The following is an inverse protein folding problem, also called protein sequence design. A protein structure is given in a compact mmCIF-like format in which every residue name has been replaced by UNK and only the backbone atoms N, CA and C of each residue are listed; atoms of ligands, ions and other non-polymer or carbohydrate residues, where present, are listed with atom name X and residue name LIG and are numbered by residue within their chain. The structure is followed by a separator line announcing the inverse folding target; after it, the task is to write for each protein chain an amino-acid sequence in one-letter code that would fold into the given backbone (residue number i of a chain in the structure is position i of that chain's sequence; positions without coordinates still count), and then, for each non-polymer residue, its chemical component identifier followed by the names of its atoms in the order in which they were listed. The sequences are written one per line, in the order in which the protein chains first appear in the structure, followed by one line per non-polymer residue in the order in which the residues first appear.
data_IF_233494246270
#
_entry.id   IF_233494246270
#
_cell.length_a   1.000
_cell.length_b   1.000
_cell.length_c   1.000
_cell.angle_alpha   90.00
_cell.angle_beta   90.00
_cell.angle_gamma   90.00
#
_symmetry.space_group_name_H-M   'P 1'
#
loop_
_entity.id
_entity.type
_entity.pdbx_description
1 polymer ?
#
# COMPACT_ATOMS: atom_id res chain seq x y z
N UNK A 1 -21.25 32.29 12.59
CA UNK A 1 -20.49 30.74 13.13
C UNK A 1 -21.12 29.36 13.42
N UNK A 2 -22.12 29.61 12.80
CA UNK A 2 -23.30 27.99 12.90
C UNK A 2 -22.97 27.18 11.79
N UNK A 3 -22.88 27.95 10.58
CA UNK A 3 -21.70 27.01 8.72
C UNK A 3 -20.60 25.83 9.29
N UNK A 4 -19.90 26.07 10.26
CA UNK A 4 -19.03 25.66 10.36
C UNK A 4 -18.46 24.09 10.59
N UNK A 5 -20.15 23.74 11.66
CA UNK A 5 -20.20 22.52 11.94
C UNK A 5 -20.80 21.12 11.23
N UNK A 6 -21.31 21.27 9.82
CA UNK A 6 -21.51 20.20 9.31
C UNK A 6 -20.55 19.84 8.01
N UNK A 7 -19.07 20.31 8.13
CA UNK A 7 -18.09 19.96 7.74
C UNK A 7 -17.15 18.15 8.18
N UNK A 8 -17.89 18.10 8.87
CA UNK A 8 -17.20 16.84 9.95
C UNK A 8 -17.38 15.69 9.50
N UNK A 9 -17.45 15.32 8.95
CA UNK A 9 -17.62 13.77 8.64
C UNK A 9 -17.51 12.94 6.93
N UNK A 10 -17.87 12.17 6.89
CA UNK A 10 -17.34 11.21 5.18
C UNK A 10 -18.62 11.26 5.12
N UNK A 11 -18.89 11.48 3.97
CA UNK A 11 -19.98 11.57 3.31
C UNK A 11 -20.17 10.45 2.21
N UNK A 12 -20.82 9.59 2.04
CA UNK A 12 -20.93 8.31 1.44
C UNK A 12 -22.03 8.57 0.31
N UNK A 13 -21.85 7.66 -1.29
CA UNK A 13 -22.59 7.58 -1.96
C UNK A 13 -22.13 6.21 -3.10
N UNK A 14 -23.74 5.76 -3.64
CA UNK A 14 -23.44 4.58 -4.17
C UNK A 14 -24.45 4.68 -5.75
N UNK A 15 -23.79 4.74 -6.98
CA UNK A 15 -24.33 4.38 -8.15
C UNK A 15 -24.80 3.24 -8.09
N UNK A 16 -25.68 3.25 -8.69
CA UNK A 16 -27.02 1.91 -9.41
C UNK A 16 -26.25 1.23 -10.08
N UNK A 17 -24.89 1.01 -10.22
CA UNK A 17 -23.93 0.38 -11.17
C UNK A 17 -22.93 -0.26 -10.03
N UNK A 18 -22.60 -0.23 -8.45
CA UNK A 18 -22.41 -0.32 -7.57
C UNK A 18 -20.66 -0.02 -7.17
N UNK A 19 -20.53 1.23 -8.08
CA UNK A 19 -19.37 2.17 -7.74
C UNK A 19 -20.10 2.86 -6.28
N UNK A 20 -18.67 2.88 -5.63
CA UNK A 20 -18.71 3.35 -4.51
C UNK A 20 -17.96 5.08 -4.36
N UNK A 21 -19.00 5.97 -3.45
CA UNK A 21 -18.38 7.64 -3.41
C UNK A 21 -18.27 7.43 -1.91
N UNK A 22 -16.85 8.33 -1.55
CA UNK A 22 -16.70 8.83 -0.20
C UNK A 22 -15.81 9.63 -0.85
N UNK A 23 -16.59 11.01 0.20
CA UNK A 23 -16.46 12.18 0.51
C UNK A 23 -15.65 13.02 1.96
N UNK A 24 -14.57 13.80 2.25
CA UNK A 24 -14.30 14.86 2.95
C UNK A 24 -14.52 16.15 2.36
N UNK A 25 -15.49 17.01 2.46
CA UNK A 25 -15.29 17.85 2.30
C UNK A 25 -14.36 19.05 3.19
N UNK A 26 -13.60 19.54 2.57
CA UNK A 26 -13.01 20.65 3.59
C UNK A 26 -12.73 22.30 2.60
N UNK A 27 -12.05 22.96 3.34
CA UNK A 27 -12.19 24.66 2.98
C UNK A 27 -10.33 24.45 1.97
N UNK A 28 -9.92 23.67 1.84
CA UNK A 28 -8.54 24.15 0.74
C UNK A 28 -8.84 24.43 -0.54
N UNK A 29 -7.86 25.27 -1.04
CA UNK A 29 -8.39 25.50 -2.80
C UNK A 29 -7.73 24.03 -3.36
N UNK A 30 -7.00 23.21 -2.97
CA UNK A 30 -6.52 21.80 -3.93
C UNK A 30 -7.55 20.75 -3.06
N UNK A 31 -7.87 20.29 -4.02
CA UNK A 31 -8.63 19.07 -4.06
C UNK A 31 -7.70 17.65 -4.25
N UNK A 32 -8.29 16.48 -3.77
CA UNK A 32 -7.71 15.27 -4.14
C UNK A 32 -9.09 14.69 -4.82
N UNK A 33 -8.36 13.73 -5.52
CA UNK A 33 -9.22 12.02 -6.21
C UNK A 33 -8.55 11.23 -5.95
N UNK A 34 -9.51 10.26 -5.83
CA UNK A 34 -8.54 8.84 -6.14
C UNK A 34 -9.78 8.11 -6.70
N UNK A 35 -9.54 7.16 -7.94
CA UNK A 35 -10.72 5.89 -8.33
C UNK A 35 -9.71 4.77 -7.52
N UNK A 36 -9.98 4.08 -7.16
CA UNK A 36 -9.46 2.56 -6.51
C UNK A 36 -10.32 2.13 -7.04
N UNK A 37 -9.35 0.86 -7.44
CA UNK A 37 -9.91 -0.66 -7.53
C UNK A 37 -9.43 -1.50 -6.85
N UNK A 38 -10.20 -2.36 -6.45
CA UNK A 38 -9.92 -3.83 -5.63
C UNK A 38 -9.19 -5.05 -6.26
N UNK A 39 -8.10 -5.00 -7.21
CA UNK A 39 -7.72 -5.62 -8.06
C UNK A 39 -6.56 -5.23 -8.06
N UNK A 40 -4.96 -5.85 -7.60
CA UNK A 40 -3.47 -6.34 -8.18
C UNK A 40 -3.34 -7.10 -8.24
N UNK A 41 -1.60 -7.33 -7.90
CA UNK A 41 -1.01 -8.58 -8.35
C UNK A 41 -1.22 -9.60 -7.77
N UNK A 42 -1.96 -9.70 -6.98
CA UNK A 42 -2.71 -11.07 -6.12
C UNK A 42 -3.86 -11.62 -7.00
N UNK A 43 -4.41 -11.05 -7.96
CA UNK A 43 -5.72 -11.59 -8.43
C UNK A 43 -5.47 -11.75 -9.96
N UNK A 44 -3.68 -12.11 -9.77
CA UNK A 44 -3.49 -12.63 -11.17
C UNK A 44 -3.36 -13.80 -11.43
N UNK A 45 -3.15 -14.67 -12.46
CA UNK A 45 -3.22 -16.22 -12.90
C UNK A 45 -1.58 -16.07 -12.91
N UNK A 46 -1.18 -17.19 -12.75
CA UNK A 46 0.76 -17.16 -12.49
C UNK A 46 0.67 -17.00 -14.31
N UNK A 47 0.38 -17.04 -15.83
CA UNK A 47 0.38 -16.72 -16.96
C UNK A 47 0.46 -15.17 -16.79
N UNK A 48 -0.04 -14.77 -16.21
CA UNK A 48 -0.70 -12.96 -16.26
C UNK A 48 0.45 -12.17 -15.13
N UNK A 49 1.03 -12.61 -14.81
CA UNK A 49 2.20 -12.48 -13.58
C UNK A 49 2.82 -10.62 -14.05
N UNK A 50 2.20 -9.70 -13.41
CA UNK A 50 2.98 -8.57 -13.77
C UNK A 50 1.87 -8.23 -14.42
N UNK A 51 0.19 -8.50 -15.04
CA UNK A 51 -0.38 -7.82 -15.96
C UNK A 51 -0.63 -6.45 -15.09
N UNK A 52 -1.32 -6.48 -14.24
CA UNK A 52 -1.56 -5.81 -13.07
C UNK A 52 -0.94 -4.14 -13.10
N UNK A 53 0.53 -4.46 -13.16
CA UNK A 53 1.20 -3.02 -13.46
C UNK A 53 1.35 -3.05 -14.56
N UNK A 54 0.94 -3.71 -15.83
CA UNK A 54 1.59 -3.45 -17.32
C UNK A 54 0.17 -2.41 -17.53
N UNK A 55 -0.77 -2.57 -16.77
CA UNK A 55 -2.63 -1.95 -16.96
C UNK A 55 -2.10 -0.42 -16.70
N UNK A 56 -1.57 -0.49 -15.36
CA UNK A 56 -1.34 1.05 -15.01
C UNK A 56 -0.38 1.83 -15.83
N UNK A 57 0.76 1.49 -16.81
CA UNK A 57 1.54 1.79 -17.69
C UNK A 57 0.62 2.40 -18.45
N UNK A 58 -0.48 1.34 -18.75
CA UNK A 58 -1.05 1.91 -20.16
C UNK A 58 -2.05 2.23 -20.25
N UNK A 59 -2.73 2.63 -19.04
CA UNK A 59 -4.38 3.53 -19.18
C UNK A 59 -3.66 4.91 -19.32
N UNK A 60 -2.76 5.43 -19.30
CA UNK A 60 -2.27 6.61 -19.94
C UNK A 60 -1.59 6.91 -21.48
N UNK A 61 -1.94 5.60 -22.05
CA UNK A 61 -1.13 6.16 -23.40
C UNK A 61 -2.44 5.46 -24.88
N UNK A 62 -3.59 6.01 -23.85
CA UNK A 62 -4.75 6.45 -25.30
C UNK A 62 -6.30 5.82 -24.86
N UNK A 63 -7.16 6.29 -25.11
CA UNK A 63 -8.71 6.09 -25.11
C UNK A 63 -9.35 6.18 -26.63
N UNK A 64 -10.69 5.85 -26.18
CA UNK A 64 -11.24 6.29 -27.77
C UNK A 64 -11.10 7.76 -28.15
N UNK A 65 -11.15 8.21 -27.44
CA UNK A 65 -11.27 9.93 -27.65
C UNK A 65 -9.83 10.45 -27.55
N UNK A 66 -8.89 10.15 -26.75
CA UNK A 66 -7.91 10.44 -26.40
C UNK A 66 -6.22 10.12 -27.24
N UNK A 67 -5.37 10.43 -27.61
CA UNK A 67 -3.89 9.86 -27.94
C UNK A 67 -3.44 9.89 -26.71
N UNK A 68 -2.43 9.35 -26.59
CA UNK A 68 -1.61 9.34 -25.25
C UNK A 68 -1.13 10.61 -24.41
N UNK A 69 -0.41 11.84 -25.35
CA UNK A 69 0.11 12.83 -25.34
C UNK A 69 -1.41 13.94 -24.62
N UNK A 70 -2.54 13.59 -25.62
CA UNK A 70 -3.99 14.34 -24.86
C UNK A 70 -4.24 14.06 -23.52
N UNK A 71 -4.16 12.60 -23.76
CA UNK A 71 -4.29 12.41 -21.69
C UNK A 71 -3.78 12.88 -20.96
N UNK A 72 -2.46 13.23 -21.18
CA UNK A 72 -0.97 13.37 -20.11
C UNK A 72 -1.48 15.19 -19.98
N UNK A 73 -1.41 15.78 -21.42
CA UNK A 73 -1.64 17.08 -21.44
C UNK A 73 -3.05 17.60 -20.83
N UNK A 74 -3.92 16.95 -21.10
CA UNK A 74 -5.49 16.85 -20.41
C UNK A 74 -5.43 17.39 -18.63
N UNK A 75 -4.76 17.39 -18.06
CA UNK A 75 -4.00 17.52 -16.54
C UNK A 75 -3.40 18.45 -16.58
N UNK A 76 -2.09 18.42 -16.82
CA UNK A 76 -1.08 18.64 -16.98
C UNK A 76 -0.75 20.23 -17.40
N UNK A 77 -1.81 20.32 -18.01
CA UNK A 77 -1.53 21.85 -19.12
C UNK A 77 -2.26 22.74 -17.71
N UNK A 78 -2.90 22.51 -17.03
CA UNK A 78 -3.70 23.51 -16.28
C UNK A 78 -3.27 23.24 -14.40
N UNK A 79 -1.75 22.46 -14.35
CA UNK A 79 -0.83 22.86 -13.12
C UNK A 79 -1.49 21.36 -12.32
N UNK A 80 -2.33 20.56 -12.82
CA UNK A 80 -3.25 19.81 -12.07
C UNK A 80 -1.78 17.81 -11.68
N UNK A 81 -2.03 17.34 -11.11
CA UNK A 81 -0.74 16.23 -10.29
C UNK A 81 -1.57 15.08 -10.66
N UNK A 82 -1.40 14.12 -11.79
CA UNK A 82 -2.03 12.84 -12.45
C UNK A 82 -1.16 11.57 -12.09
N UNK A 83 -1.30 10.80 -11.65
CA UNK A 83 -0.35 9.23 -11.44
C UNK A 83 -1.43 8.19 -11.01
N UNK A 84 -0.68 6.93 -10.87
CA UNK A 84 -1.42 6.07 -10.70
C UNK A 84 -0.52 4.70 -10.45
N UNK A 85 -0.81 4.17 -9.06
CA UNK A 85 -0.13 2.99 -8.62
C UNK A 85 -0.89 1.56 -8.54
N UNK A 86 -0.02 0.24 -8.72
CA UNK A 86 -0.52 -0.88 -8.32
C UNK A 86 0.46 -1.41 -7.02
N UNK A 87 -0.75 -2.21 -6.52
CA UNK A 87 0.12 -2.82 -5.30
C UNK A 87 -0.33 -4.33 -5.57
N UNK A 88 -0.37 -5.65 -4.14
CA UNK A 88 -0.77 -6.37 -4.04
C UNK A 88 -2.25 -6.71 -4.51
N UNK A 89 -2.80 -6.15 -3.89
CA UNK A 89 -4.59 -5.79 -3.84
C UNK A 89 -5.38 -5.09 -4.28
N UNK A 90 -4.63 -4.07 -4.89
CA UNK A 90 -5.41 -2.89 -5.55
C UNK A 90 -4.79 -1.85 -6.79
N UNK A 91 -5.11 -1.62 -7.35
CA UNK A 91 -4.52 -0.13 -8.31
C UNK A 91 -5.15 1.33 -8.86
N UNK A 92 -4.76 2.00 -7.90
CA UNK A 92 -5.25 3.50 -7.92
C UNK A 92 -4.70 4.06 -9.25
N UNK A 93 -5.83 5.37 -9.61
CA UNK A 93 -5.50 6.09 -10.33
C UNK A 93 -5.91 7.51 -9.33
N UNK A 94 -5.11 8.65 -9.23
CA UNK A 94 -5.88 9.48 -8.40
C UNK A 94 -4.71 10.80 -8.58
N UNK A 95 -5.27 12.20 -8.27
CA UNK A 95 -4.70 13.14 -8.50
C UNK A 95 -5.09 14.43 -7.92
N UNK A 96 -4.42 15.41 -8.22
CA UNK A 96 -4.26 16.80 -7.30
C UNK A 96 -4.55 17.85 -7.82
N UNK A 97 -5.45 18.50 -8.00
CA UNK A 97 -6.06 19.92 -8.76
C UNK A 97 -6.79 20.45 -7.70
N UNK A 98 -6.99 21.90 -8.41
CA UNK A 98 -7.70 23.23 -7.93
C UNK A 98 -9.76 22.90 -8.06
N UNK A 99 -10.03 22.89 -6.96
CA UNK A 99 -11.75 22.73 -6.86
C UNK A 99 -12.30 23.23 -8.26
N UNK A 100 -11.98 24.10 -8.99
CA UNK A 100 -12.68 24.49 -10.55
C UNK A 100 -12.52 22.85 -11.57
N UNK A 101 -11.51 21.88 -11.12
CA UNK A 101 -11.18 21.25 -12.32
C UNK A 101 -11.87 19.34 -12.14
N UNK A 102 -12.92 19.84 -10.92
CA UNK A 102 -13.25 18.44 -10.61
C UNK A 102 -13.83 17.87 -11.60
N UNK A 103 -14.69 18.44 -12.24
CA UNK A 103 -15.71 18.12 -13.60
C UNK A 103 -14.65 17.15 -14.74
N UNK A 104 -13.82 18.13 -15.15
CA UNK A 104 -12.63 17.61 -15.77
C UNK A 104 -11.66 16.50 -15.08
N UNK A 105 -11.37 16.20 -14.11
CA UNK A 105 -10.39 15.13 -13.83
C UNK A 105 -11.82 13.94 -13.62
N UNK A 106 -12.48 14.25 -13.50
CA UNK A 106 -13.72 12.91 -13.43
C UNK A 106 -13.82 12.54 -14.54
N UNK A 107 -14.29 13.19 -15.59
CA UNK A 107 -14.10 12.99 -16.78
C UNK A 107 -12.71 12.27 -17.09
N UNK A 108 -11.49 12.65 -17.17
CA UNK A 108 -10.94 12.01 -17.26
C UNK A 108 -9.96 10.54 -16.69
N UNK A 109 -10.62 10.43 -15.57
CA UNK A 109 -10.18 9.37 -14.77
C UNK A 109 -11.39 8.34 -15.23
N UNK A 110 -12.90 8.66 -15.64
CA UNK A 110 -13.88 7.62 -16.51
C UNK A 110 -12.92 7.12 -17.62
N UNK A 111 -13.05 8.38 -18.51
CA UNK A 111 -12.39 7.87 -19.79
C UNK A 111 -10.68 6.94 -19.66
N UNK A 112 -10.16 6.97 -19.07
CA UNK A 112 -9.08 6.61 -18.90
C UNK A 112 -9.50 5.26 -18.50
N UNK A 113 -10.05 4.96 -17.14
CA UNK A 113 -10.47 3.61 -16.59
C UNK A 113 -11.32 2.60 -17.29
N UNK A 114 -11.72 3.04 -18.34
CA UNK A 114 -13.21 2.45 -18.81
C UNK A 114 -13.28 2.37 -20.37
N UNK A 115 -12.21 3.22 -21.07
CA UNK A 115 -12.41 3.64 -22.39
C UNK A 115 -10.52 3.55 -23.12
N UNK A 116 -9.89 3.03 -21.95
CA UNK A 116 -8.58 2.93 -22.81
C UNK A 116 -8.51 1.50 -23.62
N UNK A 117 -7.82 1.98 -25.29
CA UNK A 117 -7.71 1.02 -26.14
C UNK A 117 -6.24 0.48 -26.52
N UNK A 118 -5.24 0.68 -25.28
CA UNK A 118 -4.50 0.03 -24.95
C UNK A 118 -3.85 -0.36 -26.48
N UNK A 119 -2.64 0.89 -26.79
CA UNK A 119 -2.42 0.52 -28.39
C UNK A 119 -1.17 -0.29 -29.00
N UNK A 120 -1.34 -1.20 -29.56
CA UNK A 120 0.10 -2.12 -29.64
C UNK A 120 1.57 -1.35 -29.81
N UNK A 121 1.58 -0.35 -30.46
CA UNK A 121 2.66 -0.09 -30.39
C UNK A 121 3.32 0.78 -28.80
N UNK A 122 2.47 1.50 -28.58
CA UNK A 122 3.06 1.67 -26.79
C UNK A 122 3.16 0.53 -25.81
N UNK A 123 2.04 -0.59 -26.29
CA UNK A 123 2.34 -1.88 -25.21
C UNK A 123 3.84 -2.23 -25.54
N UNK A 124 4.31 -2.29 -26.62
CA UNK A 124 5.70 -2.75 -27.00
C UNK A 124 6.53 -2.14 -26.37
N UNK A 125 6.85 -0.73 -26.55
CA UNK A 125 7.39 0.51 -25.58
C UNK A 125 7.19 0.17 -24.79
N UNK A 126 6.72 0.21 -23.80
CA UNK A 126 5.71 0.11 -22.10
C UNK A 126 6.52 -1.41 -21.81
N UNK A 127 6.61 -2.25 -22.52
CA UNK A 127 7.07 -3.50 -21.95
C UNK A 127 8.63 -3.32 -22.08
N UNK A 128 8.87 -2.60 -22.48
CA UNK A 128 10.77 -2.40 -22.49
C UNK A 128 11.01 -1.67 -21.24
N UNK A 129 10.31 -0.33 -20.85
CA UNK A 129 10.99 -0.12 -19.81
C UNK A 129 10.07 -0.82 -18.41
N UNK A 130 9.67 -1.53 -18.17
CA UNK A 130 8.84 -2.26 -17.71
C UNK A 130 10.05 -3.08 -17.31
N UNK A 131 10.65 -3.92 -17.90
CA UNK A 131 12.20 -4.66 -18.36
C UNK A 131 13.20 -3.86 -17.74
N UNK A 132 13.18 -3.03 -18.13
CA UNK A 132 14.82 -1.80 -17.34
C UNK A 132 14.13 -1.66 -16.03
N UNK A 133 12.93 -1.77 -15.71
CA UNK A 133 12.66 -1.50 -14.17
C UNK A 133 12.86 -2.67 -13.62
N UNK A 134 12.48 -3.94 -14.20
CA UNK A 134 12.65 -5.41 -13.44
C UNK A 134 14.64 -5.21 -13.07
N UNK A 135 15.02 -4.87 -14.08
CA UNK A 135 16.73 -4.74 -13.95
C UNK A 135 16.84 -4.24 -12.86
N UNK A 136 16.69 -3.00 -12.35
CA UNK A 136 17.12 -1.75 -11.58
C UNK A 136 16.28 -2.34 -10.26
N UNK A 137 15.59 -2.97 -10.77
CA UNK A 137 15.23 -3.57 -9.09
C UNK A 137 16.13 -4.48 -8.95
N UNK A 138 16.84 -5.38 -9.54
CA UNK A 138 17.42 -6.34 -9.41
C UNK A 138 18.96 -6.24 -9.04
N UNK A 139 19.15 -4.69 -9.72
CA UNK A 139 20.20 -4.06 -9.04
C UNK A 139 20.49 -3.47 -7.31
N UNK A 140 19.43 -3.65 -7.07
CA UNK A 140 19.38 -2.51 -5.64
C UNK A 140 18.75 -3.72 -4.47
N UNK A 141 19.99 -4.56 -4.15
CA UNK A 141 19.71 -5.17 -2.96
C UNK A 141 18.50 -5.00 -1.85
N UNK A 142 18.33 -3.99 -1.67
CA UNK A 142 17.92 -3.28 -0.35
C UNK A 142 16.87 -3.28 -0.76
N UNK A 143 15.94 -3.20 -2.13
CA UNK A 143 14.82 -3.15 -2.32
C UNK A 143 14.27 -4.26 -2.88
N UNK A 144 14.98 -5.45 -3.55
CA UNK A 144 14.66 -6.92 -4.44
C UNK A 144 14.24 -7.71 -3.10
N UNK A 145 15.69 -7.10 -1.60
CA UNK A 145 14.90 -8.47 -0.78
C UNK A 145 13.91 -8.08 -0.43
N UNK A 146 13.24 -7.18 -0.22
CA UNK A 146 11.50 -6.96 0.31
C UNK A 146 10.28 -7.91 -0.41
N UNK A 147 10.84 -8.38 -1.93
CA UNK A 147 10.52 -8.80 -2.67
C UNK A 147 10.23 -10.38 -2.49
N UNK A 148 11.78 -10.96 -2.46
CA UNK A 148 12.22 -12.20 -2.41
C UNK A 148 11.75 -12.70 -0.43
N UNK A 149 11.81 -11.71 0.50
CA UNK A 149 11.44 -11.70 1.47
C UNK A 149 9.84 -12.42 1.51
N UNK A 150 8.80 -11.39 0.66
CA UNK A 150 7.49 -11.83 0.54
C UNK A 150 7.20 -13.20 -0.18
N UNK A 151 7.63 -13.50 -0.93
CA UNK A 151 7.91 -14.56 -1.86
C UNK A 151 8.22 -15.81 -0.61
N UNK A 152 9.33 -15.84 -0.32
CA UNK A 152 9.41 -16.67 0.87
C UNK A 152 8.41 -16.68 1.82
N UNK A 153 7.79 -15.95 2.49
CA UNK A 153 6.58 -15.87 3.56
C UNK A 153 5.65 -16.16 2.83
N UNK A 154 5.09 -15.96 1.84
CA UNK A 154 3.91 -16.62 0.86
C UNK A 154 4.34 -17.06 -0.31
N UNK A 155 5.00 -18.47 0.46
CA UNK A 155 5.60 -19.18 -1.24
C UNK A 155 4.30 -20.22 -1.69
N UNK A 156 3.94 -20.26 -3.12
CA UNK A 156 3.18 -20.70 -3.63
C UNK A 156 1.90 -20.12 -3.33
N UNK A 157 1.78 -18.68 -2.40
CA UNK A 157 0.26 -17.84 -2.71
C UNK A 157 0.67 -17.20 -3.41
N UNK A 158 -0.61 -16.62 -4.54
CA UNK A 158 -0.14 -15.47 -5.50
C UNK A 158 -0.15 -14.04 -4.59
N UNK A 159 -0.59 -13.61 -3.10
CA UNK A 159 0.23 -13.04 -2.95
C UNK A 159 1.55 -12.59 -2.54
N UNK A 160 2.75 -13.58 -2.26
CA UNK A 160 3.82 -13.61 -2.79
C UNK A 160 4.49 -13.48 -4.28
N UNK A 161 3.77 -13.41 -4.87
CA UNK A 161 4.51 -13.03 -6.01
C UNK A 161 4.73 -11.41 -6.30
N UNK A 162 5.75 -11.51 -7.43
CA UNK A 162 6.65 -10.18 -7.33
C UNK A 162 5.12 -8.98 -8.43
N UNK A 163 5.08 -7.74 -8.07
CA UNK A 163 3.57 -6.99 -8.63
C UNK A 163 4.51 -7.00 -10.17
N UNK A 164 6.09 -6.57 -10.45
CA UNK A 164 6.31 -6.34 -11.67
C UNK A 164 6.62 -7.36 -13.00
N UNK A 165 6.55 -9.17 -11.76
CA UNK A 165 5.96 -10.13 -13.08
C UNK A 165 7.32 -10.04 -12.92
N UNK A 166 7.62 -10.94 -14.58
CA UNK A 166 9.27 -11.52 -14.88
C UNK A 166 8.94 -11.56 -15.88
N UNK A 167 10.48 -11.55 -17.06
CA UNK A 167 11.14 -11.21 -17.88
C UNK A 167 9.95 -11.63 -19.03
N UNK A 168 9.44 -12.97 -18.93
CA UNK A 168 9.14 -13.82 -19.56
C UNK A 168 7.70 -13.63 -19.51
N UNK A 169 6.58 -13.35 -18.84
CA UNK A 169 5.54 -13.32 -18.82
C UNK A 169 5.55 -11.71 -19.41
N UNK A 170 5.59 -10.78 -19.02
CA UNK A 170 6.33 -9.11 -19.22
C UNK A 170 6.00 -9.44 -21.03
N UNK A 171 7.61 -10.13 -21.69
CA UNK A 171 7.84 -10.38 -22.88
C UNK A 171 6.55 -10.75 -23.65
N UNK A 172 5.60 -12.02 -23.21
CA UNK A 172 4.34 -12.20 -23.73
C UNK A 172 3.27 -11.98 -23.88
N UNK A 173 3.02 -10.34 -23.13
CA UNK A 173 1.90 -9.84 -22.93
C UNK A 173 1.38 -9.49 -24.11
N UNK A 174 0.48 -9.45 -23.92
CA UNK A 174 -0.44 -8.61 -25.40
C UNK A 174 -1.90 -7.97 -25.04
N UNK A 175 -2.12 -6.92 -25.93
CA UNK A 175 -3.37 -6.45 -25.50
C UNK A 175 -4.84 -7.48 -25.04
N UNK A 176 -4.94 -8.45 -25.21
CA UNK A 176 -5.58 -9.75 -25.16
C UNK A 176 -5.41 -10.00 -23.49
N UNK A 177 -4.34 -10.28 -23.46
CA UNK A 177 -4.07 -10.28 -21.65
C UNK A 177 -4.43 -9.45 -20.73
N UNK A 178 -4.22 -7.85 -21.52
CA UNK A 178 -5.20 -6.56 -20.81
C UNK A 178 -6.26 -6.59 -20.19
N UNK A 179 -7.11 -6.73 -21.77
CA UNK A 179 -8.66 -6.77 -22.04
C UNK A 179 -9.49 -7.65 -21.03
N UNK A 180 -8.77 -9.14 -21.24
CA UNK A 180 -8.65 -10.12 -20.31
C UNK A 180 -9.29 -9.70 -18.86
N UNK A 181 -8.05 -9.66 -18.42
CA UNK A 181 -7.92 -9.32 -16.80
C UNK A 181 -8.76 -8.41 -16.47
N UNK A 182 -8.72 -7.16 -16.71
CA UNK A 182 -9.82 -6.00 -16.83
C UNK A 182 -11.07 -6.45 -16.94
N UNK A 183 -11.56 -7.18 -17.86
CA UNK A 183 -12.74 -7.89 -18.18
C UNK A 183 -13.36 -8.87 -16.74
N UNK A 184 -12.13 -9.66 -16.34
CA UNK A 184 -12.63 -10.82 -14.99
C UNK A 184 -11.93 -9.59 -13.64
N UNK A 185 -11.84 -8.70 -13.89
CA UNK A 185 -11.22 -7.72 -12.36
C UNK A 185 -12.15 -6.62 -12.52
N UNK A 186 -11.82 -6.34 -13.13
CA UNK A 186 -12.45 -4.38 -12.77
C UNK A 186 -13.82 -4.73 -12.99
N UNK A 187 -14.18 -4.80 -11.86
CA UNK A 187 -16.11 -5.02 -11.59
C UNK A 187 -16.68 -3.25 -11.05
N UNK A 188 -17.45 -2.76 -11.32
CA UNK A 188 -17.92 -1.82 -10.87
C UNK A 188 -18.15 -1.72 -9.52
N UNK A 189 -18.87 -2.83 -9.24
CA UNK A 189 -18.97 -3.23 -7.69
C UNK A 189 -17.47 -3.06 -6.42
N UNK A 190 -16.52 -3.21 -7.58
CA UNK A 190 -15.06 -3.57 -6.56
C UNK A 190 -14.37 -1.67 -7.08
N UNK A 191 -14.62 -0.85 -6.90
CA UNK A 191 -14.49 0.64 -7.65
C UNK A 191 -14.77 1.43 -6.37
N UNK A 192 -13.80 2.27 -5.49
CA UNK A 192 -14.67 3.34 -5.08
C UNK A 192 -13.56 4.21 -5.82
N UNK A 193 -14.65 5.17 -5.57
CA UNK A 193 -14.28 7.28 -5.50
C UNK A 193 -14.21 7.83 -4.92
N UNK A 194 -12.90 7.71 -4.18
CA UNK A 194 -12.57 8.97 -3.39
C UNK A 194 -12.44 10.54 -3.20
N UNK A 195 -12.52 11.15 -2.53
CA UNK A 195 -12.26 12.70 -2.87
C UNK A 195 -11.93 13.39 -1.35
N UNK A 196 -11.20 14.43 -1.04
CA UNK A 196 -10.79 15.14 -0.31
C UNK A 196 -10.87 16.87 -1.21
N UNK A 197 -11.46 17.72 -0.10
CA UNK A 197 -11.25 19.02 -0.63
C UNK A 197 -13.02 19.71 -1.09
N UNK A 198 -12.86 20.86 -1.32
CA UNK A 198 -13.68 22.01 -1.15
C UNK A 198 -14.54 21.82 -2.32
N UNK A 199 -15.46 20.81 -2.62
CA UNK A 199 -16.88 20.61 -3.50
C UNK A 199 -17.84 20.29 -2.68
N UNK A 200 -18.68 20.91 -2.80
CA UNK A 200 -20.11 20.40 -1.99
C UNK A 200 -20.63 18.97 -2.52
N UNK A 201 -21.38 18.35 -1.73
CA UNK A 201 -21.27 16.37 -2.15
C UNK A 201 -22.27 16.14 -3.25
N UNK A 202 -23.73 17.39 -2.79
CA UNK A 202 -24.57 16.91 -3.92
C UNK A 202 -23.97 17.65 -5.68
N UNK A 203 -23.05 18.17 -5.42
CA UNK A 203 -22.59 18.66 -6.68
C UNK A 203 -21.94 17.75 -7.29
N UNK A 204 -20.65 16.78 -6.10
CA UNK A 204 -19.95 15.82 -6.27
C UNK A 204 -20.93 14.52 -7.02
N UNK A 205 -21.91 14.59 -6.47
CA UNK A 205 -22.98 13.38 -7.14
C UNK A 205 -23.26 14.03 -8.40
N UNK A 206 -23.64 14.87 -8.40
CA UNK A 206 -23.69 14.80 -10.42
C UNK A 206 -22.63 14.96 -10.86
N UNK A 207 -21.75 15.35 -10.68
CA UNK A 207 -20.72 14.93 -11.60
C UNK A 207 -20.22 13.60 -11.57
N UNK A 208 -19.65 12.68 -10.80
CA UNK A 208 -19.47 11.62 -11.10
C UNK A 208 -21.12 10.45 -10.97
N UNK A 209 -22.14 10.82 -11.25
CA UNK A 209 -23.18 10.59 -11.57
C UNK A 209 -23.16 10.42 -13.63
N UNK A 210 -22.86 11.58 -13.77
CA UNK A 210 -22.69 12.17 -15.23
C UNK A 210 -21.24 11.60 -15.87
N UNK A 211 -20.39 11.83 -15.63
CA UNK A 211 -19.51 10.36 -15.72
C UNK A 211 -19.14 8.93 -15.44
N UNK A 212 -20.02 8.36 -14.28
CA UNK A 212 -19.34 6.87 -13.90
C UNK A 212 -20.96 6.73 -14.22
N UNK A 213 -22.25 7.41 -14.27
CA UNK A 213 -23.51 6.18 -13.92
C UNK A 213 -23.92 5.33 -15.27
N UNK A 214 -23.54 5.99 -16.27
CA UNK A 214 -23.91 4.63 -17.66
C UNK A 214 -23.06 3.62 -17.58
N UNK A 215 -22.05 3.75 -16.70
CA UNK A 215 -21.24 2.79 -17.10
C UNK A 215 -21.69 0.73 -16.33
N UNK A 216 -22.02 0.08 -17.47
CA UNK A 216 -22.78 -0.82 -16.81
C UNK A 216 -22.44 -1.30 -15.39
N UNK A 217 -23.49 -2.45 -14.88
CA UNK A 217 -23.21 -2.67 -13.93
C UNK A 217 -22.41 -4.34 -13.79
N UNK A 218 -21.37 -4.76 -12.81
CA UNK A 218 -20.62 -5.68 -12.87
C UNK A 218 -20.56 -5.88 -11.35
N UNK A 219 -21.01 -7.00 -11.28
CA UNK A 219 -20.91 -7.76 -9.63
C UNK A 219 -19.79 -8.71 -9.71
N UNK A 220 -18.87 -8.69 -8.45
CA UNK A 220 -17.39 -9.68 -8.47
C UNK A 220 -18.07 -10.59 -8.07
N UNK A 221 -17.90 -12.12 -8.68
CA UNK A 221 -17.93 -13.38 -8.32
C UNK A 221 -16.93 -14.14 -7.54
N UNK A 222 -15.65 -13.86 -7.62
CA UNK A 222 -14.39 -13.90 -7.72
C UNK A 222 -14.15 -14.08 -6.07
N UNK A 223 -13.83 -14.83 -5.11
CA UNK A 223 -13.12 -14.52 -4.30
C UNK A 223 -11.82 -14.76 -3.86
N UNK A 224 -11.13 -13.92 -3.30
CA UNK A 224 -9.34 -14.14 -2.66
C UNK A 224 -9.80 -15.30 -2.04
N UNK A 225 -8.72 -16.40 -2.22
CA UNK A 225 -8.06 -17.40 -1.49
C UNK A 225 -7.36 -17.11 -0.66
N UNK A 226 -7.78 -17.29 0.57
CA UNK A 226 -7.06 -16.72 2.03
C UNK A 226 -5.57 -17.26 2.32
N UNK A 227 -4.85 -17.02 2.99
CA UNK A 227 -3.35 -17.10 3.37
C UNK A 227 -3.72 -18.16 4.29
N UNK A 228 -3.91 -19.32 4.35
CA UNK A 228 -3.88 -20.14 5.04
C UNK A 228 -2.15 -20.91 6.23
N UNK A 229 -1.21 -20.92 5.17
CA UNK A 229 -0.48 -22.11 5.32
C UNK A 229 1.29 -20.87 5.60
N UNK A 230 1.46 -20.55 6.80
CA UNK A 230 2.34 -20.34 6.57
C UNK A 230 3.77 -21.31 7.41
N UNK A 231 5.17 -21.50 6.75
CA UNK A 231 5.94 -21.95 7.59
C UNK A 231 7.57 -21.29 7.61
N UNK A 232 8.19 -21.42 8.86
CA UNK A 232 8.94 -20.15 9.24
C UNK A 232 10.09 -20.54 8.17
N UNK A 233 11.22 -19.93 7.92
CA UNK A 233 12.11 -20.36 7.21
C UNK A 233 13.12 -19.25 7.16
N UNK A 234 14.22 -19.92 7.25
CA UNK A 234 15.98 -19.39 7.32
C UNK A 234 16.50 -19.38 6.27
N UNK A 235 16.70 -18.56 5.36
CA UNK A 235 17.68 -18.80 4.13
C UNK A 235 18.84 -17.11 4.00
N UNK A 236 20.11 -18.30 3.73
CA UNK A 236 20.97 -17.35 3.07
C UNK A 236 21.48 -17.06 1.73
N UNK A 237 21.43 -15.84 1.09
CA UNK A 237 22.12 -16.46 -0.20
C UNK A 237 23.28 -14.93 -0.25
N UNK A 238 24.47 -15.66 -1.18
CA UNK A 238 25.15 -14.71 -1.62
C UNK A 238 25.05 -13.70 -2.06
N UNK A 239 25.36 -12.68 -2.37
CA UNK A 239 25.18 -11.80 -3.53
C UNK A 239 26.20 -11.01 -3.44
N UNK A 240 26.87 -10.62 -5.02
CA UNK A 240 27.91 -9.26 -5.47
C UNK A 240 27.65 -8.20 -4.93
N UNK A 241 27.01 -7.52 -3.30
CA UNK A 241 26.97 -6.57 -2.92
C UNK A 241 27.68 -6.23 -1.91
N UNK A 242 28.08 -4.85 -2.00
CA UNK A 242 28.98 -4.41 -0.55
C UNK A 242 28.29 -4.39 0.78
N UNK A 243 27.20 -4.45 0.92
CA UNK A 243 26.52 -4.14 1.82
C UNK A 243 25.84 -5.88 1.76
N UNK A 244 25.53 -6.02 3.26
CA UNK A 244 24.65 -7.83 3.98
C UNK A 244 23.34 -6.98 4.54
N UNK A 245 22.27 -7.24 3.52
CA UNK A 245 20.76 -6.80 4.01
C UNK A 245 20.15 -8.13 4.68
N UNK A 246 19.61 -7.88 5.44
CA UNK A 246 18.50 -8.92 6.33
C UNK A 246 17.42 -7.94 6.74
N UNK A 247 16.35 -9.37 6.56
CA UNK A 247 14.81 -8.76 6.80
C UNK A 247 14.45 -10.25 7.30
N UNK A 248 13.99 -10.14 9.44
CA UNK A 248 13.54 -10.67 9.85
C UNK A 248 12.14 -10.66 10.32
N UNK A 249 11.30 -11.34 10.48
CA UNK A 249 9.72 -11.05 10.82
C UNK A 249 8.66 -12.31 10.47
N UNK A 250 7.64 -12.07 10.76
CA UNK A 250 6.68 -12.92 10.57
C UNK A 250 5.65 -12.74 9.94
N UNK A 251 4.42 -13.39 9.11
CA UNK A 251 3.00 -13.38 9.05
C UNK A 251 2.47 -12.33 10.12
N UNK A 252 1.45 -11.14 10.15
CA UNK A 252 0.80 -10.78 11.13
C UNK A 252 -0.70 -10.40 10.54
N UNK A 253 -1.30 -9.11 11.48
CA UNK A 253 -2.65 -9.17 11.40
C UNK A 253 -3.10 -8.99 10.26
N UNK A 254 -4.44 -9.26 9.40
CA UNK A 254 -4.80 -8.71 8.83
C UNK A 254 -5.71 -7.39 8.64
N UNK A 255 -5.91 -6.93 7.48
CA UNK A 255 -6.53 -5.19 7.98
C UNK A 255 -7.58 -5.13 8.89
N UNK A 256 -9.01 -6.04 9.28
CA UNK A 256 -10.01 -5.69 9.97
C UNK A 256 -9.54 -6.36 11.24
N UNK A 257 -8.34 -7.32 11.71
CA UNK A 257 -8.06 -7.39 12.85
C UNK A 257 -7.85 -6.59 14.11
N UNK A 258 -8.97 -6.78 15.31
CA UNK A 258 -9.29 -6.16 16.35
C UNK A 258 -7.89 -5.81 16.98
N UNK A 259 -6.53 -6.57 17.25
CA UNK A 259 -5.21 -6.13 17.77
C UNK A 259 -4.83 -5.59 16.66
N UNK A 260 -4.79 -4.64 15.30
CA UNK A 260 -3.85 -3.83 14.32
C UNK A 260 -3.67 -2.86 15.14
N UNK A 261 -4.46 -1.76 15.59
CA UNK A 261 -3.55 -0.77 16.67
C UNK A 261 -2.27 -1.22 17.62
N UNK A 262 -2.92 -2.29 18.10
CA UNK A 262 -1.76 -2.80 19.44
C UNK A 262 -0.44 -3.25 18.56
N UNK A 263 -0.83 -3.74 17.26
CA UNK A 263 0.14 -4.21 17.02
C UNK A 263 1.35 -3.07 15.70
N UNK A 264 0.51 -1.86 15.19
CA UNK A 264 0.68 -0.55 14.95
C UNK A 264 1.57 0.22 15.54
N UNK A 265 1.05 0.25 16.95
CA UNK A 265 1.57 0.83 18.33
C UNK A 265 2.72 0.53 18.32
N UNK A 266 2.96 -0.89 18.83
CA UNK A 266 4.21 -1.93 18.85
C UNK A 266 5.11 -1.75 17.88
N UNK A 267 4.83 -1.87 16.53
CA UNK A 267 6.12 -1.39 15.97
C UNK A 267 6.37 0.32 15.80
N UNK A 268 5.56 1.02 15.95
CA UNK A 268 5.56 2.16 15.99
C UNK A 268 7.01 2.41 17.35
N UNK A 269 6.84 1.94 18.63
CA UNK A 269 8.12 1.45 19.84
C UNK A 269 9.34 0.95 19.39
N UNK A 270 9.00 -0.08 18.13
CA UNK A 270 10.18 -0.81 18.05
C UNK A 270 10.79 0.11 16.62
N UNK A 271 10.28 -0.02 16.01
CA UNK A 271 10.95 0.62 14.70
C UNK A 271 10.65 1.44 14.05
N UNK A 272 9.53 2.51 14.28
CA UNK A 272 8.81 3.52 13.66
C UNK A 272 9.88 4.63 13.74
N UNK A 273 9.05 5.87 12.90
CA UNK A 273 9.93 7.01 12.00
C UNK A 273 10.88 8.09 13.24
N UNK A 274 10.42 7.49 14.51
CA UNK A 274 11.26 8.32 15.69
C UNK A 274 12.48 7.99 16.14
N UNK A 275 13.87 8.98 15.67
CA UNK A 275 14.90 8.19 15.89
C UNK A 275 15.29 7.85 17.74
N UNK A 276 14.02 8.08 18.07
CA UNK A 276 14.29 7.40 19.36
C UNK A 276 13.69 5.64 20.10
N UNK A 277 13.69 5.28 18.31
CA UNK A 277 12.79 3.71 18.17
C UNK A 277 14.01 3.04 18.69
N UNK A 278 13.57 1.66 19.36
CA UNK A 278 14.36 1.04 20.02
C UNK A 278 15.23 0.33 19.35
N UNK A 279 15.34 -0.25 17.90
CA UNK A 279 15.82 -0.33 16.76
C UNK A 279 17.19 0.62 16.53
N UNK A 280 16.59 1.92 16.35
CA UNK A 280 17.33 3.16 16.17
C UNK A 280 18.69 3.18 17.34
N UNK A 281 17.89 3.05 18.39
CA UNK A 281 18.97 3.52 19.74
C UNK A 281 20.11 2.28 20.27
N UNK A 282 19.31 1.43 20.03
CA UNK A 282 20.05 -0.14 21.18
C UNK A 282 20.70 -0.76 19.59
N UNK A 283 20.58 -0.42 18.69
CA UNK A 283 21.82 -1.05 17.54
C UNK A 283 22.16 0.09 16.45
N UNK A 284 21.77 0.89 16.18
CA UNK A 284 22.37 2.03 15.29
C UNK A 284 23.02 3.08 16.24
N UNK A 285 22.56 3.26 17.16
CA UNK A 285 23.36 4.33 17.75
C UNK A 285 24.00 4.03 18.45
N UNK A 286 23.64 2.85 19.26
CA UNK A 286 24.63 2.39 20.50
C UNK A 286 25.85 1.54 20.12
N UNK A 287 25.78 0.37 19.07
CA UNK A 287 27.06 -0.22 18.59
C UNK A 287 27.05 0.60 17.08
N UNK A 288 26.78 0.99 16.08
CA UNK A 288 26.89 1.03 14.57
C UNK A 288 26.95 0.21 13.70
N UNK A 289 25.99 -0.85 13.76
CA UNK A 289 26.15 -2.13 13.41
C UNK A 289 24.96 -2.18 12.06
N UNK A 290 24.48 -0.95 12.25
CA UNK A 290 23.25 -0.83 11.09
C UNK A 290 23.25 0.53 10.51
N UNK A 291 23.50 0.36 9.18
CA UNK A 291 23.21 1.97 8.77
C UNK A 291 22.18 2.31 8.71
N UNK A 292 21.05 0.78 7.81
CA UNK A 292 19.85 1.27 7.77
C UNK A 292 19.14 -0.03 8.97
N UNK A 293 18.11 0.79 9.49
CA UNK A 293 17.63 -0.52 10.17
C UNK A 293 15.64 0.10 11.24
N UNK A 294 14.89 -0.33 10.39
CA UNK A 294 13.53 0.08 10.30
C UNK A 294 12.57 -0.98 10.38
N UNK A 295 11.58 -0.96 10.87
CA UNK A 295 10.72 -2.03 11.21
C UNK A 295 9.03 -1.44 10.49
N UNK A 296 8.53 -2.63 9.90
CA UNK A 296 6.94 -2.30 8.50
C UNK A 296 5.96 -3.51 9.28
N UNK A 297 5.02 -3.06 9.15
CA UNK A 297 4.06 -4.28 9.02
C UNK A 297 2.75 -3.67 8.00
N UNK A 298 2.75 -4.52 7.31
CA UNK A 298 1.69 -4.60 5.79
C UNK A 298 0.40 -5.58 6.58
N UNK A 299 -0.86 -4.90 6.17
CA UNK A 299 -1.68 -5.51 6.36
C UNK A 299 -2.34 -5.78 4.80
N UNK A 300 -2.48 -7.05 4.63
CA UNK A 300 -3.96 -7.32 3.22
C UNK A 300 -5.34 -7.97 4.09
N UNK A 301 -5.83 -8.14 3.27
CA UNK A 301 -7.47 -8.38 3.53
C UNK A 301 -7.94 -9.28 4.32
N UNK A 302 -6.54 -10.45 4.31
CA UNK A 302 -6.91 -11.46 5.21
C UNK A 302 -5.98 -12.09 6.10
N UNK A 303 -4.25 -11.37 5.33
CA UNK A 303 -3.56 -11.80 6.28
C UNK A 303 -2.52 -10.41 6.33
N UNK A 304 -1.70 -10.21 7.05
CA UNK A 304 -0.17 -9.62 6.75
C UNK A 304 1.12 -9.90 7.08
N UNK A 305 1.98 -8.69 7.10
CA UNK A 305 3.22 -9.38 7.15
C UNK A 305 4.15 -8.38 8.33
N UNK A 306 4.74 -8.71 9.49
CA UNK A 306 5.88 -7.73 10.15
C UNK A 306 7.43 -8.09 9.36
N UNK A 307 8.21 -7.15 9.48
CA UNK A 307 9.43 -7.37 9.39
C UNK A 307 10.34 -6.26 10.04
N UNK A 308 11.29 -6.61 10.10
CA UNK A 308 12.31 -5.61 10.21
C UNK A 308 13.98 -5.72 9.66
N UNK A 309 14.37 -4.97 8.95
CA UNK A 309 14.92 -4.43 7.53
C UNK A 309 16.37 -4.21 8.32
N UNK A 310 17.10 -4.42 8.28
CA UNK A 310 18.71 -4.18 8.45
C UNK A 310 19.90 -3.94 7.09
N UNK A 311 20.48 -2.98 6.94
CA UNK A 311 21.76 -2.98 6.10
C UNK A 311 22.68 -2.94 6.85
N UNK A 312 23.62 -3.74 6.35
CA UNK A 312 24.87 -3.58 7.50
C UNK A 312 26.72 -4.39 6.74
N UNK A 313 27.25 -3.82 7.63
CA UNK A 313 28.75 -4.60 6.72
C UNK A 313 28.20 -6.41 6.73
N UNK A 314 29.08 -6.73 6.23
CA UNK A 314 28.92 -8.43 6.17
C UNK A 314 29.35 -9.07 7.34
N UNK A 315 30.96 -8.38 8.03
CA UNK A 315 31.18 -9.18 9.03
C UNK A 315 30.11 -8.65 10.34
N UNK A 316 28.82 -8.08 10.59
CA UNK A 316 28.36 -7.63 11.63
C UNK A 316 27.04 -8.47 11.56
N UNK A 317 26.42 -9.05 10.40
CA UNK A 317 25.05 -9.25 9.88
C UNK A 317 24.53 -10.22 11.05
N UNK A 318 25.59 -11.56 11.32
CA UNK A 318 25.06 -12.22 12.43
C UNK A 318 24.72 -11.53 13.61
N UNK A 319 25.40 -10.31 14.16
CA UNK A 319 25.43 -9.79 15.28
C UNK A 319 24.78 -8.67 15.24
N UNK A 320 23.94 -8.17 14.23
CA UNK A 320 22.99 -7.12 14.24
C UNK A 320 21.47 -7.86 14.51
N UNK A 321 21.59 -9.07 13.45
CA UNK A 321 20.40 -10.38 13.31
C UNK A 321 20.24 -10.57 15.02
N UNK A 322 20.89 -11.11 15.81
CA UNK A 322 21.21 -11.65 17.48
C UNK A 322 20.29 -10.31 17.92
N UNK A 323 20.93 -9.25 17.63
CA UNK A 323 20.51 -7.90 18.23
C UNK A 323 19.21 -7.50 17.83
N UNK A 324 18.87 -7.69 16.79
CA UNK A 324 17.23 -7.37 16.58
C UNK A 324 16.21 -8.72 17.14
N UNK A 325 16.58 -9.61 17.41
CA UNK A 325 16.16 -11.07 17.73
C UNK A 325 16.08 -10.49 19.21
N UNK A 326 17.32 -10.40 19.96
CA UNK A 326 17.11 -9.47 21.66
C UNK A 326 16.00 -8.67 21.86
N UNK A 327 15.85 -7.85 20.89
CA UNK A 327 15.37 -6.72 21.12
C UNK A 327 13.67 -7.20 21.02
N UNK A 328 13.52 -8.14 19.92
CA UNK A 328 11.95 -8.56 19.67
C UNK A 328 11.39 -9.36 20.76
N UNK A 329 12.33 -9.84 21.21
CA UNK A 329 12.13 -11.02 22.48
C UNK A 329 11.63 -9.92 23.48
N UNK A 330 12.47 -9.08 23.80
CA UNK A 330 12.72 -8.33 25.39
C UNK A 330 11.21 -7.65 25.24
N UNK A 331 10.50 -7.31 24.20
CA UNK A 331 9.40 -7.32 24.33
C UNK A 331 8.11 -7.97 24.03
N UNK A 332 8.29 -9.36 23.84
CA UNK A 332 7.91 -10.33 24.58
C UNK A 332 7.74 -10.57 25.83
N UNK A 333 8.82 -10.43 26.24
CA UNK A 333 9.06 -10.85 27.76
C UNK A 333 8.36 -9.77 28.95
N UNK A 334 9.14 -8.34 28.68
CA UNK A 334 8.80 -7.03 29.36
C UNK A 334 7.79 -6.17 29.03
N UNK A 335 6.72 -6.04 30.03
CA UNK A 335 5.84 -5.02 29.70
C UNK A 335 6.12 -3.28 29.66
N UNK A 336 5.76 -2.97 28.85
CA UNK A 336 5.71 -1.36 28.69
C UNK A 336 5.30 -0.40 30.14
N UNK A 337 6.35 0.31 30.56
CA UNK A 337 5.67 1.04 31.79
C UNK A 337 5.13 2.01 31.79
N UNK A 338 4.06 2.39 32.58
CA UNK A 338 3.48 3.38 32.53
C UNK A 338 3.38 4.57 31.76
N UNK A 339 4.81 5.26 32.13
CA UNK A 339 5.11 6.03 31.46
C UNK A 339 5.51 5.67 29.84
N UNK A 340 6.15 4.69 29.49
CA UNK A 340 6.79 4.47 28.35
C UNK A 340 5.50 4.52 27.59
N UNK A 341 4.22 3.68 27.72
CA UNK A 341 2.99 3.66 26.60
C UNK A 341 2.30 4.62 26.12
N UNK A 342 2.08 5.59 27.66
CA UNK A 342 1.78 7.18 27.26
C UNK A 342 2.48 7.98 26.50
N UNK A 343 3.94 7.57 26.47
CA UNK A 343 4.20 8.29 24.77
C UNK A 343 4.41 8.00 24.02
N UNK A 344 4.36 6.93 24.02
CA UNK A 344 4.50 5.79 22.97
C UNK A 344 2.93 6.11 22.14
N UNK A 345 1.73 6.10 22.79
CA UNK A 345 0.50 6.35 22.30
C UNK A 345 0.47 8.03 22.11
N UNK A 346 1.08 8.97 22.79
CA UNK A 346 0.52 10.04 22.53
C UNK A 346 1.57 10.35 20.52
N UNK A 347 2.51 9.42 20.81
CA UNK A 347 3.82 10.03 19.59
C UNK A 347 3.41 9.33 18.65
N UNK A 348 2.40 8.08 18.43
CA UNK A 348 1.54 7.50 17.20
C UNK A 348 0.51 8.70 16.97
N UNK A 349 -0.31 9.04 18.02
CA UNK A 349 -1.32 9.55 17.87
C UNK A 349 -0.72 11.51 17.11
N UNK A 350 -0.10 11.72 17.39
CA UNK A 350 1.00 12.96 16.47
C UNK A 350 1.10 12.47 15.33
N UNK A 351 1.92 12.04 15.37
CA UNK A 351 2.31 11.48 14.12
C UNK A 351 1.07 10.55 13.04
N UNK A 352 -0.03 10.37 13.58
CA UNK A 352 -1.35 10.16 12.82
C UNK A 352 -1.53 11.49 12.26
N UNK A 353 -2.11 12.43 12.89
CA UNK A 353 -2.56 13.86 12.78
C UNK A 353 -2.08 14.23 11.81
N UNK A 354 -0.30 14.49 11.83
CA UNK A 354 0.36 15.04 10.69
C UNK A 354 0.12 14.38 9.43
N UNK A 355 -0.19 13.08 9.68
CA UNK A 355 -0.30 12.50 8.17
C UNK A 355 -1.70 12.85 7.58
N UNK A 356 -2.58 13.23 8.24
CA UNK A 356 -3.72 13.23 7.66
C UNK A 356 -4.23 14.73 6.88
N UNK A 357 -2.68 15.90 7.66
CA UNK A 357 -2.60 17.34 6.81
C UNK A 357 -2.38 17.21 5.37
N UNK A 358 -1.92 15.95 4.50
CA UNK A 358 -2.21 15.52 3.52
C UNK A 358 -3.00 14.95 3.39
N UNK A 359 -4.12 15.70 2.23
CA UNK A 359 -5.20 15.42 1.82
C UNK A 359 -5.01 14.44 0.49
N UNK A 360 -3.94 14.19 0.13
CA UNK A 360 -3.67 13.08 -0.85
C UNK A 360 -3.53 11.90 -0.11
N UNK A 361 -2.74 11.71 1.44
CA UNK A 361 -2.65 11.07 1.60
C UNK A 361 -4.13 9.94 2.65
N UNK A 362 -4.80 11.32 3.36
CA UNK A 362 -6.06 11.05 3.29
C UNK A 362 -7.25 10.06 2.08
N UNK A 363 -6.99 10.84 0.84
CA UNK A 363 -7.92 10.25 -0.16
C UNK A 363 -7.36 9.05 -0.07
N UNK A 364 -6.19 8.55 -0.43
CA UNK A 364 -5.95 7.17 -0.41
C UNK A 364 -6.14 6.73 0.56
N UNK A 365 -6.01 6.58 1.52
CA UNK A 365 -6.47 5.92 2.91
C UNK A 365 -7.88 5.42 3.15
N UNK A 366 -8.83 6.91 2.63
CA UNK A 366 -10.19 6.46 3.19
C UNK A 366 -10.55 5.94 1.84
N UNK A 367 -10.04 6.02 0.20
CA UNK A 367 -10.29 4.91 -0.33
C UNK A 367 -10.06 3.18 -0.25
N UNK A 368 -9.09 3.05 0.34
CA UNK A 368 -8.58 1.53 1.11
C UNK A 368 -9.30 1.53 1.45
N UNK A 369 -9.53 2.27 2.70
CA UNK A 369 -10.53 1.51 3.90
C UNK A 369 -11.92 1.65 3.49
N UNK A 370 -12.24 2.03 1.98
CA UNK A 370 -13.90 1.88 1.75
C UNK A 370 -13.88 1.26 0.62
N UNK A 371 -13.02 0.70 -0.09
CA UNK A 371 -12.97 -1.44 -0.49
C UNK A 371 -13.21 -2.23 0.17
N UNK A 372 -12.33 -2.27 1.88
CA UNK A 372 -13.24 -2.74 2.64
C UNK A 372 -14.12 -3.27 3.76
N UNK A 373 -15.03 -2.05 4.00
CA UNK A 373 -15.87 -1.39 4.51
C UNK A 373 -16.69 -0.94 3.95
N UNK A 374 -17.52 -0.48 4.27
CA UNK A 374 -18.78 0.13 4.28
C UNK A 374 -19.11 2.08 4.59
N UNK A 375 -18.26 1.86 5.96
CA UNK A 375 -17.82 2.78 7.16
C UNK A 375 -16.51 2.74 6.98
N UNK A 376 -15.77 3.79 7.13
CA UNK A 376 -14.32 4.29 7.59
C UNK A 376 -13.82 4.91 8.76
N UNK A 377 -13.47 4.16 9.70
CA UNK A 377 -13.57 4.90 10.94
C UNK A 377 -12.60 6.30 10.77
N UNK A 378 -12.89 7.00 11.94
CA UNK A 378 -13.10 8.49 11.58
C UNK A 378 -11.69 8.56 12.67
N UNK A 379 -10.42 9.58 12.26
CA UNK A 379 -9.44 9.90 13.51
C UNK A 379 -9.84 9.62 14.65
N UNK A 380 -11.35 10.44 15.29
CA UNK A 380 -11.44 10.51 16.56
C UNK A 380 -11.97 8.76 17.08
N UNK A 381 -11.97 7.73 16.35
CA UNK A 381 -12.18 6.21 17.06
C UNK A 381 -10.63 6.57 16.58
N UNK A 382 -10.38 5.79 15.55
CA UNK A 382 -8.92 5.36 15.50
C UNK A 382 -8.04 6.08 16.97
N UNK A 383 -7.90 7.31 17.16
CA UNK A 383 -7.35 7.05 18.29
C UNK A 383 -8.03 7.23 20.05
N UNK A 384 -9.31 6.82 19.32
CA UNK A 384 -9.69 6.09 20.99
C UNK A 384 -9.22 4.76 21.15
N UNK A 385 -9.18 3.50 19.62
CA UNK A 385 -8.83 2.79 19.86
C UNK A 385 -7.42 2.48 20.20
N UNK A 386 -6.44 3.29 20.10
CA UNK A 386 -5.41 3.87 20.47
C UNK A 386 -4.89 4.31 22.19
N UNK A 387 -5.74 5.34 22.28
CA UNK A 387 -5.91 5.55 23.30
C UNK A 387 -6.16 4.20 24.74
N UNK A 388 -7.15 3.31 23.82
CA UNK A 388 -7.49 1.95 25.15
C UNK A 388 -6.25 1.00 25.03
N UNK A 389 -5.77 0.96 24.37
CA UNK A 389 -4.70 0.35 24.41
C UNK A 389 -3.88 -0.36 25.20
N UNK A 390 -3.77 -1.59 26.11
CA UNK A 390 -3.19 -1.84 27.35
C UNK A 390 -1.66 -1.93 27.17
N UNK A 391 -0.83 -2.24 28.11
CA UNK A 391 0.54 -2.49 28.35
C UNK A 391 0.22 -4.25 28.22
N UNK A 392 -0.76 -4.90 28.75
CA UNK A 392 -1.15 -6.65 28.17
C UNK A 392 -1.31 -6.73 27.09
N UNK A 393 -2.04 -5.74 26.08
CA UNK A 393 -2.58 -5.97 24.73
C UNK A 393 -1.00 -6.00 23.75
N UNK A 394 0.16 -4.86 24.32
CA UNK A 394 1.42 -5.05 23.66
C UNK A 394 1.64 -6.24 23.79
N UNK A 395 1.84 -6.76 25.10
CA UNK A 395 2.54 -8.31 25.27
C UNK A 395 2.57 -9.27 24.51
N UNK A 396 0.93 -9.31 24.70
CA UNK A 396 -0.09 -10.39 23.76
C UNK A 396 0.35 -10.40 22.17
N UNK A 397 0.23 -8.81 21.57
CA UNK A 397 0.64 -9.00 20.34
C UNK A 397 1.93 -9.10 20.09
N UNK A 398 2.98 -8.58 20.95
CA UNK A 398 4.16 -8.89 20.50
C UNK A 398 4.43 -10.73 20.54
N UNK A 399 3.74 -11.40 21.85
CA UNK A 399 3.65 -13.09 22.18
C UNK A 399 3.53 -13.53 20.75
N UNK A 400 2.39 -13.15 20.03
CA UNK A 400 1.96 -13.50 18.84
C UNK A 400 2.97 -13.45 17.69
N UNK A 401 3.56 -11.88 17.39
CA UNK A 401 3.42 -11.82 16.31
C UNK A 401 5.41 -11.89 16.25
N UNK A 402 5.75 -11.58 17.45
CA UNK A 402 7.58 -11.89 17.39
C UNK A 402 7.74 -12.82 17.99
N UNK A 403 6.88 -13.99 18.38
CA UNK A 403 7.69 -15.43 18.74
C UNK A 403 9.12 -15.76 17.76
N UNK A 404 10.33 -15.95 18.60
CA UNK A 404 11.09 -16.66 18.37
C UNK A 404 11.58 -17.87 17.02
N UNK A 405 10.28 -18.59 17.69
CA UNK A 405 10.22 -20.11 16.93
C UNK A 405 9.02 -19.72 15.51
N UNK A 406 8.89 -18.57 15.62
CA UNK A 406 7.70 -18.16 14.21
C UNK A 406 8.79 -17.33 13.16
N UNK A 407 9.81 -16.48 13.56
CA UNK A 407 10.08 -15.58 12.44
C UNK A 407 11.10 -16.73 11.61
N UNK A 408 10.62 -16.44 10.30
CA UNK A 408 11.60 -15.87 8.93
C UNK A 408 12.47 -15.11 9.45
N UNK A 409 13.59 -15.30 8.05
CA UNK A 409 15.21 -14.56 8.68
C UNK A 409 15.44 -14.77 6.28
N UNK A 410 15.46 -13.90 5.95
CA UNK A 410 16.06 -13.49 4.62
C UNK A 410 17.65 -12.64 4.63
N UNK A 411 18.19 -13.21 4.39
CA UNK A 411 20.11 -12.69 4.37
C UNK A 411 20.72 -12.58 2.82
N UNK A 412 20.59 -11.72 2.21
CA UNK A 412 21.32 -11.38 1.43
C UNK A 412 22.83 -10.91 1.83
N UNK A 413 23.68 -11.99 1.94
CA UNK A 413 25.40 -11.35 2.45
C UNK A 413 25.89 -11.27 1.70
N UNK A 414 26.58 -10.14 1.86
CA UNK A 414 27.40 -9.01 0.67
C UNK A 414 28.70 -9.89 1.16
N UNK A 415 29.69 -9.50 -0.40
CA UNK A 415 30.86 -9.82 -0.01
C UNK A 415 32.03 -8.93 -0.40
N UNK A 416 32.72 -8.72 0.81
CA UNK A 416 33.56 -7.41 0.58
C UNK A 416 34.80 -8.19 -0.37
N UNK A 417 34.56 -7.42 -1.65
CA UNK A 417 35.07 -7.65 -2.69
C UNK A 417 36.83 -7.06 -2.31
#
# INVERSE_FOLDING_TARGET
MLKRKEIEGYQYFRLDNGIKLIHRQNSAPVSHLALMVNTGSRDEDLSENGVAHLIEHMIFKGTNKRKAFHVISFLENVGCDLNAYTTKEETCIHGTFLKAYYDRALELFADIAFNSVFPAKELEKEKEVILDEINSYKDSPSEEIFDEYENMLFSGHPIGRNILGTTDTVKSFNRNHILRFIKKNYKTSEIVIASVGNIDFEKLKKHVSRHFGLIPASDNTNHRQPFDFYLPRTQKEERDNYLSHCLIGNIAYQYDHPKKHSLVLLNNVLGGPGLNSRLNLNIREKYGFAYNIDSQYTSYTDTGWFGVYLGTDPESVTKAESLVKKELKKLCNDRLGTLQLARAKQQLIVQLAISIESGLSETLSIARAHLQKDHVDSMEDIIRSIRNIDSSDLLEVANEVFEPRQLSTLIFAGNKS
#
